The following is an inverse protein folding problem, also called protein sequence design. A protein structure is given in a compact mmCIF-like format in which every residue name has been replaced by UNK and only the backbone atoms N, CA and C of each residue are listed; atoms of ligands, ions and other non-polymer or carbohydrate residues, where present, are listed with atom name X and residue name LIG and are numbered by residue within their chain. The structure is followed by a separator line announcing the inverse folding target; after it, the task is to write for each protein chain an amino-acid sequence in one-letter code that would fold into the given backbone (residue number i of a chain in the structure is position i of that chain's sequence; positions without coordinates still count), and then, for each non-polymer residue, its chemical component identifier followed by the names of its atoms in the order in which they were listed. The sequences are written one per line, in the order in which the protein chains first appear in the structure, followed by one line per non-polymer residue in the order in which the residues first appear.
data_IF_077513088984
#
_entry.id   IF_077513088984
#
_cell.length_a   1.000
_cell.length_b   1.000
_cell.length_c   1.000
_cell.angle_alpha   90.00
_cell.angle_beta   90.00
_cell.angle_gamma   90.00
#
_symmetry.space_group_name_H-M   'P 1'
#
loop_
_entity.id
_entity.type
_entity.pdbx_description
1 polymer ?
#
# COMPACT_ATOMS: atom_id res chain seq x y z
N UNK A 1 5.89 32.20 4.61
CA UNK A 1 6.98 31.27 5.02
C UNK A 1 6.54 30.29 5.50
N UNK A 2 6.33 29.06 5.07
CA UNK A 2 5.00 28.00 5.67
C UNK A 2 6.50 27.49 6.59
N UNK A 3 6.11 27.42 8.03
CA UNK A 3 7.20 26.03 8.76
C UNK A 3 6.58 24.69 8.28
N UNK A 4 7.40 24.13 7.97
CA UNK A 4 7.59 22.59 7.85
C UNK A 4 7.69 22.04 8.87
N UNK A 5 6.57 21.49 9.51
CA UNK A 5 6.59 20.52 10.92
C UNK A 5 7.44 19.91 10.58
N UNK A 6 8.23 20.08 11.39
CA UNK A 6 9.64 18.50 12.13
C UNK A 6 8.55 17.45 12.60
N UNK A 7 8.68 16.49 11.57
CA UNK A 7 7.78 15.37 12.47
C UNK A 7 8.69 14.18 12.79
N UNK A 8 8.69 13.88 14.15
CA UNK A 8 9.28 12.84 14.85
C UNK A 8 8.62 11.53 14.20
N UNK A 9 9.64 11.08 13.83
CA UNK A 9 9.11 9.61 13.06
C UNK A 9 8.26 8.47 13.90
N UNK A 10 9.00 8.71 15.08
CA UNK A 10 7.96 8.07 16.20
C UNK A 10 6.89 7.82 16.39
N UNK A 11 6.57 9.49 15.67
CA UNK A 11 4.69 9.94 16.03
C UNK A 11 4.23 9.31 14.73
N UNK A 12 4.70 8.46 13.25
CA UNK A 12 4.46 7.52 12.19
C UNK A 12 4.17 6.14 12.62
N UNK A 13 4.15 5.80 14.00
CA UNK A 13 4.38 4.22 14.13
C UNK A 13 3.44 4.31 14.92
N UNK A 14 3.00 2.86 15.47
CA UNK A 14 2.46 2.30 16.37
C UNK A 14 2.12 1.22 16.62
N UNK A 15 2.12 0.70 17.59
CA UNK A 15 1.24 -1.00 18.72
C UNK A 15 0.53 -1.16 17.36
N UNK A 16 0.03 -2.53 18.48
CA UNK A 16 -1.19 -3.38 18.03
C UNK A 16 -2.24 -3.04 18.89
N UNK A 17 -2.36 -2.68 19.98
CA UNK A 17 -3.13 -2.46 20.96
C UNK A 17 -3.93 -0.74 20.34
N UNK A 18 -3.02 -0.21 20.07
CA UNK A 18 -2.93 1.31 19.78
C UNK A 18 -3.68 1.25 18.14
N UNK A 19 -3.46 0.48 17.10
CA UNK A 19 -4.11 -0.18 15.87
C UNK A 19 -5.93 -0.09 16.32
N UNK A 20 -5.63 -1.48 17.17
CA UNK A 20 -6.77 -1.85 17.56
C UNK A 20 -8.07 -0.62 18.16
N UNK A 21 -7.22 0.15 19.14
CA UNK A 21 -8.40 1.51 18.95
C UNK A 21 -8.67 2.39 17.94
N UNK A 22 -7.72 2.52 17.24
CA UNK A 22 -7.84 3.46 16.65
C UNK A 22 -8.80 2.91 15.20
N UNK A 23 -8.26 1.48 14.82
CA UNK A 23 -9.38 1.01 13.38
C UNK A 23 -10.39 0.00 14.33
N UNK A 24 -10.99 -0.03 15.17
CA UNK A 24 -11.78 -0.44 16.54
C UNK A 24 -12.00 -2.02 15.94
N UNK A 25 -10.61 -2.73 15.55
CA UNK A 25 -9.91 -3.85 15.14
C UNK A 25 -9.97 -4.50 16.45
N UNK A 26 -10.04 -5.85 16.82
CA UNK A 26 -9.60 -6.69 17.61
C UNK A 26 -7.67 -7.13 17.54
N UNK A 27 -6.91 -6.80 18.56
CA UNK A 27 -5.44 -6.95 18.54
C UNK A 27 -5.38 -8.38 17.89
N UNK A 28 -5.52 -9.51 18.27
CA UNK A 28 -5.60 -10.57 17.42
C UNK A 28 -5.90 -10.44 15.82
N UNK A 29 -6.68 -9.86 15.85
CA UNK A 29 -6.72 -10.00 14.05
C UNK A 29 -6.28 -8.91 13.31
N UNK A 30 -5.25 -7.64 13.92
CA UNK A 30 -4.11 -7.51 13.83
C UNK A 30 -3.47 -8.02 13.65
N UNK A 31 -2.68 -8.74 14.34
CA UNK A 31 -1.79 -9.45 14.02
C UNK A 31 -1.65 -10.24 13.35
N UNK A 32 -2.82 -11.09 12.56
CA UNK A 32 -2.89 -11.48 11.40
C UNK A 32 -3.06 -10.80 10.48
N UNK A 33 -3.60 -9.86 10.15
CA UNK A 33 -3.19 -8.75 9.26
C UNK A 33 -1.62 -8.59 8.96
N UNK A 34 -0.86 -7.80 9.92
CA UNK A 34 0.50 -7.71 10.16
C UNK A 34 1.00 -9.62 9.47
N UNK A 35 0.95 -10.14 9.91
CA UNK A 35 1.53 -11.87 9.54
C UNK A 35 1.21 -12.44 8.15
N UNK A 36 0.41 -11.62 8.07
CA UNK A 36 -0.38 -11.86 6.28
C UNK A 36 0.30 -10.52 5.36
N UNK A 37 1.07 -10.21 5.85
CA UNK A 37 1.20 -8.62 4.68
C UNK A 37 0.33 -7.78 4.40
N UNK A 38 -0.83 -8.19 4.41
CA UNK A 38 -2.52 -7.26 4.52
C UNK A 38 -2.01 -5.55 4.99
N UNK A 39 -1.12 -5.30 5.96
CA UNK A 39 -0.81 -4.00 6.58
C UNK A 39 0.49 -3.88 6.70
N UNK A 40 0.70 -2.91 6.03
CA UNK A 40 1.91 -1.96 6.46
C UNK A 40 3.00 -2.02 8.18
N UNK A 41 3.32 -3.36 8.15
CA UNK A 41 3.77 -3.79 9.64
C UNK A 41 5.26 -4.01 9.67
N UNK A 42 6.44 -4.58 10.53
CA UNK A 42 7.05 -5.08 10.73
C UNK A 42 7.54 -5.13 12.28
N UNK A 43 7.79 -6.72 12.30
CA UNK A 43 8.01 -7.61 13.42
C UNK A 43 9.60 -7.12 13.99
N UNK A 44 9.83 -6.42 15.22
CA UNK A 44 11.36 -6.15 15.75
C UNK A 44 11.08 -6.79 17.08
N UNK A 45 12.62 -7.25 17.34
CA UNK A 45 12.75 -8.17 18.93
C UNK A 45 13.00 -9.88 18.21
N UNK A 46 13.29 -10.65 19.01
CA UNK A 46 13.41 -11.90 18.68
C UNK A 46 12.07 -12.50 18.23
N UNK A 47 12.19 -13.55 17.56
CA UNK A 47 10.80 -14.25 16.38
C UNK A 47 10.03 -14.77 17.79
N UNK A 48 10.36 -14.57 18.76
CA UNK A 48 9.06 -15.75 19.46
C UNK A 48 8.67 -14.30 20.54
N UNK A 49 9.53 -13.50 20.86
CA UNK A 49 9.11 -12.24 21.78
C UNK A 49 9.06 -11.44 20.77
N UNK A 50 8.97 -10.72 19.58
CA UNK A 50 8.83 -10.07 18.78
C UNK A 50 7.71 -8.76 18.98
N UNK A 51 7.57 -7.35 18.86
CA UNK A 51 6.55 -6.78 19.04
C UNK A 51 6.38 -5.93 17.25
N UNK A 52 5.04 -6.05 17.24
CA UNK A 52 4.63 -5.54 15.52
C UNK A 52 4.66 -3.97 16.14
N UNK A 53 5.59 -3.20 14.75
CA UNK A 53 5.59 -1.98 14.62
C UNK A 53 4.88 -1.64 13.60
N UNK A 54 3.70 -0.78 13.49
CA UNK A 54 2.60 -0.54 12.54
C UNK A 54 2.77 0.42 11.97
N UNK A 55 2.99 1.09 10.66
CA UNK A 55 3.13 2.41 9.51
C UNK A 55 1.27 3.16 10.52
N UNK A 56 1.74 4.09 10.76
CA UNK A 56 0.53 4.89 11.46
C UNK A 56 -0.32 5.61 10.13
N UNK A 57 0.14 5.96 9.10
CA UNK A 57 -0.65 6.46 8.35
C UNK A 57 -0.86 5.71 7.04
N UNK A 58 -1.23 4.33 7.31
CA UNK A 58 -1.70 3.25 6.58
C UNK A 58 -3.26 3.60 6.69
N UNK A 59 -4.14 3.77 5.60
CA UNK A 59 -5.59 3.42 5.36
C UNK A 59 -6.06 2.33 7.04
N UNK A 60 -7.69 2.41 7.29
CA UNK A 60 -7.60 1.45 8.20
C UNK A 60 -8.20 0.65 7.47
N UNK A 61 -7.56 -1.25 7.63
CA UNK A 61 -7.80 -2.13 6.67
C UNK A 61 -9.58 -2.63 6.79
N UNK A 62 -10.15 -1.64 7.68
CA UNK A 62 -11.82 -2.31 7.58
C UNK A 62 -12.65 -1.49 6.89
N UNK A 63 -12.20 0.31 6.44
CA UNK A 63 -12.53 0.85 5.44
C UNK A 63 -11.89 -0.11 4.36
N UNK A 64 -12.96 -0.35 4.00
CA UNK A 64 -12.98 -1.82 2.83
C UNK A 64 -12.13 -1.45 1.56
N UNK A 65 -11.52 -2.33 1.37
CA UNK A 65 -11.02 -2.52 0.01
C UNK A 65 -11.88 -2.26 -1.25
N UNK A 66 -11.63 -1.04 -0.84
CA UNK A 66 -12.74 0.03 -2.36
C UNK A 66 -12.32 -0.39 -3.47
N UNK A 67 -12.82 -0.73 -4.68
CA UNK A 67 -12.36 -0.81 -5.94
C UNK A 67 -12.07 0.61 -6.05
N UNK A 68 -10.55 0.91 -5.77
CA UNK A 68 -9.64 2.40 -6.11
C UNK A 68 -9.58 2.19 -7.96
N UNK A 69 -10.24 2.83 -8.54
CA UNK A 69 -9.55 3.26 -9.48
C UNK A 69 -8.22 4.42 -9.60
N UNK A 70 -7.41 3.28 -10.24
CA UNK A 70 -5.65 4.31 -10.17
C UNK A 70 -5.16 4.02 -10.97
N UNK A 71 -3.65 4.72 -11.43
CA UNK A 71 -3.44 5.08 -12.84
C UNK A 71 -1.85 4.98 -12.25
N UNK A 72 -1.45 3.96 -13.33
CA UNK A 72 0.31 3.48 -12.96
C UNK A 72 1.04 4.91 -13.36
N UNK A 73 2.40 5.15 -12.75
CA UNK A 73 2.71 6.54 -13.12
C UNK A 73 4.68 6.01 -12.88
N UNK A 74 5.60 6.78 -13.83
CA UNK A 74 6.81 6.23 -13.82
C UNK A 74 7.69 6.74 -14.65
N UNK A 75 9.03 6.37 -14.22
CA UNK A 75 10.23 6.83 -14.72
C UNK A 75 10.49 6.36 -16.19
N UNK A 76 10.62 6.69 -17.79
CA UNK A 76 10.76 6.04 -18.70
C UNK A 76 11.92 4.77 -18.42
N UNK A 77 11.74 3.80 -18.64
CA UNK A 77 13.27 2.84 -18.75
C UNK A 77 13.30 2.81 -17.13
N UNK A 78 12.70 2.62 -15.99
CA UNK A 78 12.39 2.69 -14.88
C UNK A 78 12.61 1.16 -14.37
N UNK A 79 12.72 0.34 -13.78
CA UNK A 79 12.07 -1.02 -13.14
C UNK A 79 11.12 -0.99 -12.50
N UNK A 80 10.92 0.57 -11.47
CA UNK A 80 9.66 0.83 -10.77
C UNK A 80 8.81 1.77 -10.72
N UNK A 81 7.50 1.67 -10.33
CA UNK A 81 6.50 2.16 -11.09
C UNK A 81 5.59 2.45 -9.81
N UNK A 82 4.90 3.55 -10.28
CA UNK A 82 3.73 3.64 -9.00
C UNK A 82 2.32 3.90 -8.95
N UNK A 83 1.66 3.00 -8.09
CA UNK A 83 -0.03 3.18 -8.63
C UNK A 83 -0.15 4.41 -7.79
N UNK A 84 -1.05 5.32 -8.44
CA UNK A 84 -1.19 6.79 -7.45
C UNK A 84 -2.99 7.12 -8.03
N UNK A 85 -3.56 7.81 -7.59
CA UNK A 85 -5.08 7.71 -7.22
C UNK A 85 -5.17 8.90 -8.73
N UNK A 86 -6.68 9.17 -9.33
CA UNK A 86 -6.58 9.86 -10.39
C UNK A 86 -6.50 11.56 -10.15
N UNK A 87 -5.92 12.15 -11.14
CA UNK A 87 -5.76 13.18 -10.66
C UNK A 87 -4.20 13.63 -9.77
N UNK A 88 -3.25 12.60 -9.54
CA UNK A 88 -2.26 12.91 -9.41
C UNK A 88 -1.46 13.53 -9.95
N UNK A 89 -0.51 14.79 -9.30
CA UNK A 89 -0.01 15.56 -10.73
C UNK A 89 1.62 14.56 -11.02
N UNK A 90 1.79 14.59 -11.88
CA UNK A 90 2.76 13.47 -12.74
C UNK A 90 4.24 14.93 -12.04
N UNK A 91 4.89 14.25 -11.61
CA UNK A 91 6.18 14.89 -11.35
C UNK A 91 6.88 14.52 -13.09
N UNK A 92 7.78 16.36 -13.22
CA UNK A 92 8.23 16.37 -14.16
C UNK A 92 9.55 15.49 -14.67
N UNK A 93 9.53 14.81 -15.79
CA UNK A 93 9.96 13.70 -16.20
C UNK A 93 9.22 12.11 -15.92
N UNK A 94 8.48 12.02 -15.01
CA UNK A 94 7.65 10.81 -15.14
C UNK A 94 6.49 10.67 -16.23
N UNK A 95 5.95 9.62 -16.44
CA UNK A 95 4.99 9.35 -17.89
C UNK A 95 3.56 8.14 -16.88
N UNK A 96 2.69 8.81 -17.49
CA UNK A 96 1.33 8.00 -17.31
C UNK A 96 1.68 6.45 -17.90
N UNK A 97 1.25 5.42 -17.61
CA UNK A 97 1.18 4.62 -18.58
C UNK A 97 -0.44 4.11 -18.27
N UNK A 98 -1.01 4.21 -19.63
CA UNK A 98 -2.55 3.77 -19.80
C UNK A 98 -3.25 3.10 -19.35
N UNK A 99 -4.24 3.03 -18.68
CA UNK A 99 -4.94 2.05 -17.39
C UNK A 99 -5.83 2.70 -16.18
N UNK A 100 -6.78 2.68 -16.30
CA UNK A 100 -7.43 2.79 -14.96
C UNK A 100 -7.33 1.04 -14.47
N UNK A 101 -6.52 0.82 -12.92
CA UNK A 101 -6.30 -0.14 -12.45
C UNK A 101 -7.55 -0.16 -11.30
N UNK A 102 -7.90 -1.50 -11.22
CA UNK A 102 -8.71 -2.11 -10.49
C UNK A 102 -8.55 -3.16 -9.28
N UNK A 103 -8.45 -3.00 -7.88
CA UNK A 103 -8.04 -3.96 -6.71
C UNK A 103 -7.94 -3.36 -5.35
N UNK A 104 -7.69 -4.28 -4.38
CA UNK A 104 -7.79 -4.39 -3.50
C UNK A 104 -6.99 -4.06 -2.39
N UNK A 105 -7.14 -2.91 -2.08
CA UNK A 105 -5.83 -1.79 -0.91
C UNK A 105 -4.82 -1.87 -1.82
N UNK A 106 -3.65 -1.40 -1.25
CA UNK A 106 -2.33 -1.33 -1.64
C UNK A 106 -1.68 -2.58 -1.91
N UNK A 107 -1.98 -3.78 -1.63
CA UNK A 107 -1.00 -4.70 -1.92
C UNK A 107 -1.92 -6.06 -2.35
N UNK A 108 -1.28 -6.78 -3.83
CA UNK A 108 -2.57 -7.64 -4.20
C UNK A 108 -2.43 -7.31 -5.41
N UNK A 109 -3.19 -8.28 -6.24
CA UNK A 109 -3.13 -8.12 -7.73
C UNK A 109 -3.95 -6.94 -7.99
N UNK A 110 -3.72 -6.22 -8.98
CA UNK A 110 -4.35 -5.18 -10.14
C UNK A 110 -4.94 -5.68 -11.20
N UNK A 111 -6.10 -5.74 -11.51
CA UNK A 111 -6.33 -5.50 -12.86
C UNK A 111 -6.61 -4.62 -14.24
N UNK A 112 -5.78 -4.04 -14.83
CA UNK A 112 -6.14 -2.78 -15.70
C UNK A 112 -7.58 -2.87 -16.38
N UNK A 113 -8.11 -1.78 -16.14
CA UNK A 113 -9.27 -2.04 -17.42
C UNK A 113 -9.66 -1.93 -18.63
N UNK A 114 -8.22 -1.46 -18.74
CA UNK A 114 -8.47 -1.19 -20.70
C UNK A 114 -7.69 -2.61 -21.47
N UNK A 115 -6.78 -3.64 -20.47
CA UNK A 115 -5.90 -4.52 -21.26
C UNK A 115 -6.55 -6.20 -20.74
N UNK A 116 -7.21 -5.87 -19.70
CA UNK A 116 -7.47 -7.08 -18.78
C UNK A 116 -7.20 -7.88 -17.94
N UNK A 117 -5.17 -7.21 -18.53
CA UNK A 117 -4.10 -7.56 -18.16
C UNK A 117 -3.52 -7.26 -16.46
N UNK A 118 -3.29 -8.13 -15.59
CA UNK A 118 -3.02 -8.03 -14.21
C UNK A 118 -1.33 -7.69 -14.07
N UNK A 119 -1.22 -7.14 -12.18
CA UNK A 119 0.10 -6.29 -12.24
C UNK A 119 0.11 -6.65 -11.12
N UNK A 120 0.85 -7.33 -10.41
CA UNK A 120 1.57 -7.59 -8.72
C UNK A 120 1.81 -6.30 -8.10
N UNK A 121 1.21 -5.26 -7.07
CA UNK A 121 1.28 -4.48 -6.24
C UNK A 121 1.61 -4.90 -5.32
N UNK A 122 2.60 -4.13 -4.40
CA UNK A 122 3.14 -4.56 -3.01
C UNK A 122 3.49 -3.22 -2.76
N UNK A 123 2.50 -2.23 -1.71
CA UNK A 123 2.66 -1.13 -0.67
C UNK A 123 2.76 -0.02 -2.08
N UNK A 124 1.31 -0.30 -2.99
CA UNK A 124 1.50 0.91 -4.20
C UNK A 124 2.50 0.68 -5.34
N UNK A 125 3.60 -0.31 -4.84
CA UNK A 125 4.73 -0.17 -5.89
C UNK A 125 4.81 -1.12 -6.52
N UNK A 126 4.84 -1.01 -7.88
CA UNK A 126 5.07 -2.60 -9.02
C UNK A 126 6.28 -2.44 -9.53
N UNK A 127 6.61 -4.15 -10.21
CA UNK A 127 7.96 -3.47 -10.91
C UNK A 127 7.61 -3.80 -12.86
N UNK A 128 6.02 -3.26 -12.65
CA UNK A 128 5.47 -3.00 -14.87
C UNK A 128 5.44 -4.31 -15.28
N UNK A 129 5.66 -5.61 -14.06
CA UNK A 129 5.43 -6.77 -14.97
C UNK A 129 4.33 -7.74 -14.66
N UNK A 130 3.49 -7.74 -16.22
CA UNK A 130 2.24 -8.09 -16.74
C UNK A 130 1.67 -9.42 -16.89
N UNK A 131 0.71 -9.48 -16.50
CA UNK A 131 0.45 -11.33 -15.98
C UNK A 131 -1.22 -11.54 -16.87
N UNK A 132 -1.76 -12.70 -17.77
CA UNK A 132 -3.09 -12.48 -17.81
C UNK A 132 -4.24 -12.60 -17.13
N UNK A 133 -3.71 -13.86 -15.56
CA UNK A 133 -4.51 -14.27 -14.91
C UNK A 133 -3.32 -14.68 -13.80
N UNK A 134 -3.74 -14.03 -12.29
CA UNK A 134 -2.69 -14.44 -11.08
C UNK A 134 -3.53 -16.16 -10.82
N UNK A 135 -2.60 -17.19 -10.64
CA UNK A 135 -2.65 -18.09 -9.84
C UNK A 135 -2.12 -18.25 -8.54
N UNK A 136 -3.36 -18.30 -7.57
CA UNK A 136 -3.29 -18.44 -6.15
C UNK A 136 -1.83 -19.24 -5.61
#
# INVERSE_FOLDING_TARGET
MKREKIINPLDLIMGVDEAGEMWGLSPGYIKNLCAEGKIRAKKIGGEHRGVWVIDKTQPNPKEEMVEVEMILVGWPGADEWFLEKPGYEIDEGMELIEGAFTGKGLTGWFQCSDSGGWIRVVDGRTSGQWVEEPVE
#
